data_IF_218092844168
#
_entry.id   IF_218092844168
#
_cell.length_a   1.000
_cell.length_b   1.000
_cell.length_c   1.000
_cell.angle_alpha   90.00
_cell.angle_beta   90.00
_cell.angle_gamma   90.00
#
_symmetry.space_group_name_H-M   'P 1'
#
loop_
_entity.id
_entity.type
_entity.pdbx_description
1 polymer ?
#
# COMPACT_ATOMS: atom_id res chain seq x y z
N UNK A 1 13.70 2.95 -22.37
CA UNK A 1 12.35 1.36 -22.85
C UNK A 1 11.56 2.49 -21.32
N UNK A 2 10.34 2.09 -21.42
CA UNK A 2 9.50 2.70 -20.39
C UNK A 2 9.17 1.01 -19.62
N UNK A 3 8.66 1.09 -18.61
CA UNK A 3 8.40 0.07 -17.65
C UNK A 3 7.29 -0.83 -18.41
N UNK A 4 6.56 -0.40 -18.74
CA UNK A 4 5.63 -1.33 -19.63
C UNK A 4 6.20 -1.81 -20.91
N UNK A 5 7.17 -1.43 -21.82
CA UNK A 5 7.79 -2.21 -22.59
C UNK A 5 8.73 -3.27 -22.38
N UNK A 6 9.46 -3.11 -20.95
CA UNK A 6 10.24 -4.16 -20.45
C UNK A 6 9.88 -5.23 -20.40
N UNK A 7 8.45 -5.33 -19.68
CA UNK A 7 7.59 -5.98 -19.30
C UNK A 7 7.36 -7.34 -20.68
N UNK A 8 6.83 -6.48 -21.35
CA UNK A 8 6.07 -7.03 -22.70
C UNK A 8 7.47 -7.69 -23.35
N UNK A 9 8.63 -7.18 -23.62
CA UNK A 9 9.71 -7.68 -23.71
C UNK A 9 10.29 -8.93 -23.19
N UNK A 10 10.34 -8.91 -21.78
CA UNK A 10 10.25 -9.83 -21.00
C UNK A 10 9.81 -11.19 -21.11
N UNK A 11 8.17 -10.88 -21.16
CA UNK A 11 7.17 -11.94 -21.38
C UNK A 11 7.51 -12.48 -22.94
N UNK A 12 8.13 -12.05 -23.61
CA UNK A 12 8.34 -12.46 -25.30
C UNK A 12 9.36 -13.20 -25.44
N UNK A 13 10.75 -13.29 -24.31
CA UNK A 13 11.74 -13.64 -24.24
C UNK A 13 11.68 -15.32 -24.65
N UNK A 14 11.96 -16.17 -25.61
CA UNK A 14 12.50 -17.45 -25.34
C UNK A 14 13.21 -18.42 -24.23
N UNK A 15 14.20 -17.60 -23.78
CA UNK A 15 15.58 -17.44 -23.37
C UNK A 15 15.59 -17.62 -21.84
N UNK A 16 14.94 -16.88 -21.18
CA UNK A 16 14.43 -17.02 -19.53
C UNK A 16 12.75 -17.24 -19.25
N UNK A 17 12.35 -18.04 -19.21
CA UNK A 17 10.96 -18.27 -18.70
C UNK A 17 10.73 -18.44 -16.98
N UNK A 18 11.74 -17.07 -16.78
CA UNK A 18 11.56 -16.80 -14.98
C UNK A 18 10.66 -16.39 -14.69
N UNK A 19 9.53 -17.44 -13.64
CA UNK A 19 7.84 -16.96 -13.19
C UNK A 19 8.28 -16.09 -12.38
N UNK A 20 6.98 -15.51 -12.56
CA UNK A 20 6.52 -14.04 -11.72
C UNK A 20 6.49 -12.55 -12.85
N UNK A 21 6.49 -12.94 -14.03
CA UNK A 21 6.59 -11.84 -15.16
C UNK A 21 5.73 -12.13 -15.86
N UNK A 22 4.99 -13.22 -15.63
CA UNK A 22 3.29 -13.35 -16.69
C UNK A 22 1.99 -13.45 -15.56
N UNK A 23 1.45 -12.70 -16.32
CA UNK A 23 0.13 -12.11 -15.55
C UNK A 23 -0.16 -13.95 -14.30
N UNK A 24 0.15 -14.61 -15.40
CA UNK A 24 -0.55 -16.58 -14.83
C UNK A 24 0.17 -16.97 -13.87
N UNK A 25 1.70 -16.55 -13.68
CA UNK A 25 2.53 -17.14 -12.88
C UNK A 25 2.32 -16.88 -11.28
N UNK A 26 2.10 -18.20 -10.46
CA UNK A 26 2.30 -17.82 -8.98
C UNK A 26 1.00 -17.63 -8.43
N UNK A 27 -0.44 -17.77 -9.04
CA UNK A 27 -1.69 -17.41 -8.82
C UNK A 27 -2.09 -16.24 -8.50
N UNK A 28 -3.44 -16.20 -7.76
CA UNK A 28 -4.01 -15.01 -7.09
C UNK A 28 -3.41 -13.49 -7.59
N UNK A 29 -2.42 -13.30 -8.26
CA UNK A 29 -2.32 -11.84 -8.99
C UNK A 29 -0.93 -11.38 -7.82
N UNK A 30 -0.68 -12.16 -7.68
CA UNK A 30 0.73 -11.99 -6.54
C UNK A 30 2.24 -12.54 -7.21
N UNK A 31 2.50 -11.66 -8.50
CA UNK A 31 3.75 -11.66 -9.07
C UNK A 31 4.49 -10.18 -9.46
N UNK A 32 5.16 -10.07 -9.91
CA UNK A 32 6.11 -8.93 -10.64
C UNK A 32 5.50 -8.04 -11.27
N UNK A 33 4.87 -9.17 -12.49
CA UNK A 33 3.75 -8.46 -13.16
C UNK A 33 2.83 -7.54 -12.75
N UNK A 34 2.30 -8.20 -12.17
CA UNK A 34 1.18 -7.39 -10.89
C UNK A 34 1.09 -5.88 -10.48
N UNK A 35 2.43 -5.87 -9.50
CA UNK A 35 3.29 -4.74 -9.31
C UNK A 35 3.57 -3.71 -10.19
N UNK A 36 4.42 -4.11 -11.34
CA UNK A 36 4.48 -3.45 -12.60
C UNK A 36 3.03 -2.64 -12.80
N UNK A 37 2.39 -3.40 -13.38
CA UNK A 37 0.73 -3.42 -13.80
C UNK A 37 0.39 -1.99 -13.13
N UNK A 38 -0.28 -2.63 -11.89
CA UNK A 38 -0.81 -1.79 -10.64
C UNK A 38 0.10 -0.79 -10.83
N UNK A 39 1.31 -0.40 -10.81
CA UNK A 39 1.62 0.62 -10.49
C UNK A 39 1.83 2.03 -11.61
N UNK A 40 1.38 1.02 -12.84
CA UNK A 40 1.57 1.99 -13.98
C UNK A 40 0.02 2.51 -14.24
N UNK A 41 -0.90 1.39 -13.83
CA UNK A 41 -2.67 1.89 -13.75
C UNK A 41 -2.68 3.47 -13.56
N UNK A 42 -3.16 4.17 -14.37
CA UNK A 42 -4.17 5.45 -13.97
C UNK A 42 -5.03 5.58 -12.77
N UNK A 43 -5.49 4.18 -12.51
CA UNK A 43 -6.71 4.43 -10.92
C UNK A 43 -5.61 4.51 -9.93
N UNK A 44 -4.74 3.80 -10.18
CA UNK A 44 -3.76 3.98 -8.84
C UNK A 44 -2.83 5.21 -8.83
N UNK A 45 -2.91 6.32 -9.65
CA UNK A 45 -2.46 7.60 -9.23
C UNK A 45 -2.16 8.21 -7.81
N UNK A 46 -4.26 8.09 -7.30
CA UNK A 46 -4.01 8.28 -5.59
C UNK A 46 -2.72 7.64 -4.44
N UNK A 47 -2.57 6.33 -5.13
CA UNK A 47 -1.49 5.92 -4.04
C UNK A 47 -0.18 6.37 -4.49
N UNK A 48 0.28 6.51 -5.69
CA UNK A 48 1.49 6.90 -5.61
C UNK A 48 1.99 7.78 -5.33
N UNK A 49 0.92 9.34 -5.13
CA UNK A 49 0.67 10.73 -3.94
C UNK A 49 0.71 10.05 -2.71
N UNK A 50 0.07 8.97 -2.37
CA UNK A 50 -0.19 8.87 -1.34
C UNK A 50 1.54 8.07 -0.50
N UNK A 51 1.58 6.92 -1.27
CA UNK A 51 3.48 7.15 -0.98
C UNK A 51 4.02 7.87 -0.89
N UNK A 52 4.41 8.97 -1.63
CA UNK A 52 5.30 10.28 -1.32
C UNK A 52 4.32 11.07 -0.24
N UNK A 53 3.48 11.25 0.11
CA UNK A 53 3.18 12.20 1.46
C UNK A 53 2.88 11.47 2.64
N UNK A 54 2.83 10.15 2.49
CA UNK A 54 3.16 8.96 3.71
C UNK A 54 4.96 9.12 4.27
N UNK A 55 6.01 9.08 3.48
CA UNK A 55 6.92 8.83 3.08
C UNK A 55 7.45 10.61 3.81
N UNK A 56 7.54 11.04 2.65
CA UNK A 56 8.00 11.94 2.43
C UNK A 56 7.75 13.62 3.37
N UNK A 57 6.30 13.15 3.70
CA UNK A 57 5.37 14.55 4.50
C UNK A 57 4.70 13.70 5.50
N UNK A 58 4.82 12.67 5.90
CA UNK A 58 4.32 12.25 7.44
C UNK A 58 6.15 11.90 7.98
N UNK A 59 6.24 10.43 7.71
CA UNK A 59 6.98 10.33 8.45
C UNK A 59 8.48 11.20 8.66
N UNK A 60 8.98 11.61 7.18
CA UNK A 60 10.28 12.89 7.31
C UNK A 60 9.94 13.97 8.56
N UNK A 61 8.30 13.96 9.02
CA UNK A 61 8.18 15.25 9.32
C UNK A 61 7.81 15.15 11.15
N UNK A 62 8.05 13.86 11.69
CA UNK A 62 7.44 12.83 12.53
C UNK A 62 8.24 13.94 13.82
N UNK A 63 9.80 13.97 13.77
CA UNK A 63 10.59 15.11 14.79
C UNK A 63 10.49 16.03 14.79
N UNK A 64 10.09 17.04 13.55
CA UNK A 64 9.45 18.33 13.36
C UNK A 64 8.27 18.74 14.37
N UNK A 65 7.16 17.68 13.82
CA UNK A 65 5.86 18.47 14.24
C UNK A 65 5.36 16.83 13.99
N UNK A 66 5.09 16.49 15.13
CA UNK A 66 4.29 14.97 14.92
C UNK A 66 2.27 14.89 14.95
N UNK A 67 2.11 16.39 15.35
CA UNK A 67 0.37 15.86 15.03
C UNK A 67 0.03 16.18 13.93
N UNK A 68 1.30 16.68 12.90
CA UNK A 68 0.78 17.22 11.53
C UNK A 68 1.51 16.23 10.71
N UNK A 69 2.65 15.32 11.33
CA UNK A 69 2.90 14.38 10.60
C UNK A 69 1.77 12.89 10.66
N UNK A 70 0.98 13.36 11.90
CA UNK A 70 0.32 11.72 11.95
C UNK A 70 -1.36 12.10 10.91
N UNK A 71 -1.55 13.49 10.77
CA UNK A 71 -2.68 14.06 10.44
C UNK A 71 -2.14 13.75 8.28
N UNK A 72 -1.17 13.82 8.24
CA UNK A 72 -0.58 13.38 6.65
C UNK A 72 -0.65 11.64 6.49
N UNK A 73 -0.42 11.58 7.56
CA UNK A 73 -0.11 9.61 7.18
C UNK A 73 -1.43 9.13 6.91
N UNK A 74 -2.46 9.68 8.41
CA UNK A 74 -4.20 9.26 7.87
C UNK A 74 -4.73 9.91 6.19
N UNK A 75 -4.26 11.12 6.23
CA UNK A 75 -5.32 11.18 4.52
C UNK A 75 -4.10 10.54 3.70
N UNK A 76 -3.12 9.88 3.54
CA UNK A 76 -2.40 9.12 2.60
C UNK A 76 -3.20 7.60 2.97
N UNK A 77 -3.25 7.22 4.31
CA UNK A 77 -3.97 5.94 4.51
C UNK A 77 -5.54 6.35 4.11
N UNK A 78 -6.06 7.25 3.97
CA UNK A 78 -7.52 7.44 3.06
C UNK A 78 -7.58 7.77 1.50
N UNK A 79 -6.29 8.16 0.99
CA UNK A 79 -5.92 7.50 -0.44
C UNK A 79 -5.71 6.51 -0.97
N UNK A 80 -4.94 5.73 0.14
CA UNK A 80 -4.79 3.88 -0.49
C UNK A 80 -6.22 3.50 -0.07
N UNK A 81 -7.06 3.94 0.84
CA UNK A 81 -8.35 3.07 1.07
C UNK A 81 -9.20 3.47 -0.26
N UNK A 82 -9.23 4.70 -0.53
CA UNK A 82 -9.88 5.13 -1.51
C UNK A 82 -9.40 3.93 -3.19
N UNK A 83 -8.10 3.71 -3.50
CA UNK A 83 -7.80 3.21 -4.66
C UNK A 83 -8.03 1.49 -4.43
N UNK A 84 -8.04 1.13 -2.76
CA UNK A 84 -8.42 -0.54 -2.32
C UNK A 84 -9.92 -0.60 -2.97
N UNK A 85 -10.92 0.58 -2.92
CA UNK A 85 -12.14 0.34 -3.46
C UNK A 85 -11.95 0.36 -5.02
N UNK A 86 -11.29 1.22 -5.22
CA UNK A 86 -11.21 1.54 -6.95
C UNK A 86 -10.87 -0.31 -7.62
N UNK A 87 -9.68 -0.66 -6.96
CA UNK A 87 -9.02 -1.78 -7.17
C UNK A 87 -8.68 -2.80 -6.59
N UNK A 88 -9.48 -3.27 -5.95
CA UNK A 88 -9.90 -4.02 -4.86
C UNK A 88 -8.62 -5.44 -4.78
N UNK A 89 -8.05 -5.98 -3.63
CA UNK A 89 -7.23 -7.30 -3.92
C UNK A 89 -6.18 -6.74 -4.88
N UNK A 90 -5.27 -5.75 -5.05
CA UNK A 90 -4.13 -5.03 -5.92
C UNK A 90 -3.30 -5.51 -4.94
N UNK A 91 -2.43 -5.92 -5.88
CA UNK A 91 -0.57 -6.53 -5.29
C UNK A 91 0.42 -5.17 -4.32
N UNK A 92 0.39 -4.23 -5.31
CA UNK A 92 0.62 -3.10 -4.28
C UNK A 92 -0.36 -2.81 -2.94
N UNK A 93 -1.23 -2.83 -2.91
CA UNK A 93 -2.36 -2.42 -1.31
C UNK A 93 -1.72 -3.47 -0.27
N UNK A 94 -1.57 -4.43 -0.85
CA UNK A 94 -0.86 -6.08 -0.05
C UNK A 94 0.27 -5.46 0.45
N UNK A 95 0.94 -5.21 -0.31
CA UNK A 95 2.37 -5.53 -0.29
C UNK A 95 2.75 -4.14 1.11
N UNK A 96 2.00 -3.04 0.67
CA UNK A 96 1.74 -2.00 1.42
C UNK A 96 1.29 -2.40 3.05
N UNK A 97 0.44 -2.69 3.06
CA UNK A 97 -0.17 -3.25 4.04
C UNK A 97 0.62 -4.55 5.25
N UNK A 98 1.33 -5.10 4.30
CA UNK A 98 2.19 -6.24 5.07
C UNK A 98 3.76 -5.56 5.16
N UNK A 99 4.21 -4.59 4.59
CA UNK A 99 5.36 -3.78 4.86
C UNK A 99 5.16 -2.72 6.11
N UNK A 100 3.88 -2.29 6.26
CA UNK A 100 3.75 -1.11 6.97
C UNK A 100 2.59 -1.34 8.65
N UNK A 101 2.11 -2.65 8.41
CA UNK A 101 1.09 -2.81 9.83
C UNK A 101 1.63 -2.51 10.79
N UNK A 102 3.16 -3.23 11.03
CA UNK A 102 3.41 -2.84 12.63
C UNK A 102 4.29 -1.62 12.61
N UNK A 103 4.87 -1.00 11.86
CA UNK A 103 4.76 0.49 12.18
C UNK A 103 3.70 1.45 12.17
N UNK A 104 2.51 1.27 11.97
CA UNK A 104 1.14 1.53 11.75
C UNK A 104 0.47 1.32 12.95
N UNK A 105 0.49 0.38 13.66
CA UNK A 105 0.07 -0.79 14.81
C UNK A 105 0.79 0.21 16.02
N UNK A 106 2.15 0.32 16.46
CA UNK A 106 2.72 1.35 17.18
C UNK A 106 2.69 2.53 17.06
N UNK A 107 2.77 3.43 15.97
CA UNK A 107 2.58 4.20 15.65
C UNK A 107 1.25 5.00 16.21
N UNK A 108 0.42 4.23 16.07
CA UNK A 108 -1.35 5.08 16.19
C UNK A 108 -1.74 4.43 17.78
N UNK A 109 -0.89 3.51 18.83
CA UNK A 109 -1.15 3.85 20.07
C UNK A 109 -0.84 4.50 20.66
N UNK A 110 -0.28 5.66 20.54
CA UNK A 110 -0.29 6.79 20.75
C UNK A 110 -0.88 7.86 20.15
N UNK A 111 -2.28 8.06 19.75
CA UNK A 111 -2.85 8.95 19.65
C UNK A 111 -4.34 9.47 19.93
N UNK A 112 -4.88 10.68 19.42
CA UNK A 112 -6.39 10.29 19.81
C UNK A 112 -7.09 9.69 19.38
N UNK A 113 -8.09 9.20 20.16
CA UNK A 113 -9.81 8.13 19.83
C UNK A 113 -9.82 7.98 18.47
N UNK A 114 -10.22 9.16 17.92
CA UNK A 114 -10.86 9.74 16.45
C UNK A 114 -10.26 9.24 15.60
N UNK A 115 -8.75 9.46 15.67
CA UNK A 115 -7.68 8.94 14.99
C UNK A 115 -7.28 7.43 14.77
N UNK A 116 -7.37 7.17 16.16
CA UNK A 116 -7.31 5.57 16.26
C UNK A 116 -8.06 4.62 15.69
N UNK A 117 -9.53 5.29 15.39
CA UNK A 117 -11.03 4.56 15.32
C UNK A 117 -10.98 4.73 13.45
N UNK A 118 -10.28 5.57 13.26
CA UNK A 118 -10.10 5.68 11.38
C UNK A 118 -9.46 4.78 10.94
N UNK A 119 -7.96 4.93 11.63
CA UNK A 119 -6.59 3.81 10.83
C UNK A 119 -7.28 2.49 11.15
N UNK A 120 -7.85 2.09 11.98
CA UNK A 120 -8.23 0.43 12.34
C UNK A 120 -9.47 0.20 11.39
N UNK A 121 -10.37 1.48 11.32
CA UNK A 121 -11.50 1.01 10.17
C UNK A 121 -10.96 1.12 8.64
N UNK A 122 -9.88 1.84 8.14
CA UNK A 122 -9.00 1.41 7.16
C UNK A 122 -8.26 0.32 6.62
N UNK A 123 -7.38 0.27 8.33
CA UNK A 123 -6.41 -0.74 7.94
C UNK A 123 -7.20 -2.42 7.57
N UNK A 124 -8.68 -2.67 8.61
CA UNK A 124 -9.27 -4.28 8.50
C UNK A 124 -10.07 -3.99 7.23
N UNK A 125 -10.14 -2.76 6.68
CA UNK A 125 -10.67 -2.84 5.20
C UNK A 125 -9.91 -3.37 4.36
N UNK A 126 -8.18 -2.46 4.09
CA UNK A 126 -7.27 -2.89 3.48
C UNK A 126 -7.01 -4.38 3.49
N UNK A 127 -6.68 -4.75 4.75
CA UNK A 127 -6.18 -6.50 5.37
C UNK A 127 -6.83 -6.99 6.23
N UNK A 128 -8.06 -7.32 5.66
CA UNK A 128 -8.85 -8.38 6.77
C UNK A 128 -8.23 -9.15 7.27
N UNK A 129 -7.20 -9.68 7.06
CA UNK A 129 -6.43 -10.96 7.62
C UNK A 129 -5.73 -10.81 8.81
N UNK A 130 -5.15 -9.43 9.08
CA UNK A 130 -4.39 -9.28 10.24
C UNK A 130 -5.52 -8.31 10.96
N UNK A 131 -6.61 -8.21 11.01
CA UNK A 131 -7.72 -7.43 11.14
C UNK A 131 -7.31 -7.34 13.37
N UNK A 132 -7.28 -8.45 13.92
CA UNK A 132 -6.79 -8.70 15.01
C UNK A 132 -5.63 -7.78 15.78
N UNK A 133 -4.53 -7.75 14.71
CA UNK A 133 -3.37 -6.99 14.77
C UNK A 133 -3.46 -5.28 14.60
N UNK A 134 -4.35 -4.87 14.10
CA UNK A 134 -4.74 -3.54 14.20
C UNK A 134 -5.63 -3.09 15.25
N UNK A 135 -6.44 -4.42 15.70
CA UNK A 135 -7.46 -4.17 16.73
C UNK A 135 -6.19 -4.13 18.32
N UNK A 136 -4.99 -3.93 17.84
CA UNK A 136 -4.43 -3.62 19.34
C UNK A 136 -4.02 -2.22 19.84
N UNK A 137 -4.30 -1.82 18.80
CA UNK A 137 -3.85 0.04 18.72
C UNK A 137 -4.93 0.92 19.97
N UNK A 138 -5.89 -0.24 20.04
CA UNK A 138 -6.94 0.30 21.21
C UNK A 138 -7.85 1.39 20.72
N UNK A 139 -8.82 1.47 21.42
CA UNK A 139 -10.03 2.33 21.18
C UNK A 139 -9.46 4.02 22.26
#
# INVERSE_FOLDING_TARGET
LTAQQIVTNIQNSSTNSTPGWRPADGGKNRNRYWIIENLLNPRVKPYRSAMYNYYRKGLDMFTTDMDKAKSVILQSLEEIEKVNTAYFNSMIIQMFANAKKDELVEMWKVAGRPQKERVIQIMTKIDPANSQRYREIGT
#
